data_IF_312872559165
#
_entry.id   IF_312872559165
#
_cell.length_a   1.000
_cell.length_b   1.000
_cell.length_c   1.000
_cell.angle_alpha   90.00
_cell.angle_beta   90.00
_cell.angle_gamma   90.00
#
_symmetry.space_group_name_H-M   'P 1'
#
loop_
_entity.id
_entity.type
_entity.pdbx_description
1 polymer ?
#
# COMPACT_ATOMS: atom_id res chain seq x y z
N UNK A 1 17.59 -11.76 5.54
CA UNK A 1 18.86 -11.41 4.96
C UNK A 1 19.23 -10.37 4.01
N UNK A 2 19.13 -9.55 3.92
CA UNK A 2 19.38 -8.82 2.42
C UNK A 2 19.67 -7.43 2.65
N UNK A 3 19.34 -6.51 4.18
CA UNK A 3 19.66 -5.26 4.70
C UNK A 3 20.83 -5.24 4.55
N UNK A 4 21.83 -5.45 4.17
CA UNK A 4 23.53 -5.54 3.80
C UNK A 4 22.99 -5.12 2.56
N UNK A 5 22.86 -5.66 1.51
CA UNK A 5 22.87 -4.88 0.07
C UNK A 5 22.53 -3.97 -0.17
N UNK A 6 20.95 -3.16 0.28
CA UNK A 6 20.19 -2.60 -0.15
C UNK A 6 20.88 -1.58 0.85
N UNK A 7 21.70 -1.61 1.73
CA UNK A 7 22.59 -0.22 2.27
C UNK A 7 23.68 0.68 1.43
N UNK A 8 24.24 -0.83 0.28
CA UNK A 8 25.21 -0.65 -0.58
C UNK A 8 24.83 0.07 -1.29
N UNK A 9 23.70 0.10 -2.17
CA UNK A 9 23.30 0.28 -3.22
C UNK A 9 23.10 1.98 -2.60
N UNK A 10 22.44 2.25 -1.77
CA UNK A 10 22.07 3.57 -1.24
C UNK A 10 22.91 4.53 -0.71
N UNK A 11 24.05 4.03 -0.47
CA UNK A 11 25.26 4.80 -0.39
C UNK A 11 26.18 5.30 -1.51
N UNK A 12 25.61 4.50 -2.89
CA UNK A 12 26.26 4.86 -4.03
C UNK A 12 25.47 6.14 -4.82
N UNK A 13 24.42 6.25 -4.59
CA UNK A 13 23.69 7.12 -5.29
C UNK A 13 23.53 8.52 -4.34
N UNK A 14 23.82 8.46 -3.01
CA UNK A 14 24.17 9.56 -1.71
C UNK A 14 25.65 9.76 -2.22
N UNK A 15 26.60 9.56 -2.59
CA UNK A 15 28.21 9.55 -3.05
C UNK A 15 28.05 10.19 -4.66
N UNK A 16 27.27 9.86 -5.25
CA UNK A 16 27.25 10.14 -6.47
C UNK A 16 26.24 11.96 -6.76
N UNK A 17 25.33 11.82 -5.75
CA UNK A 17 24.42 13.14 -5.29
C UNK A 17 25.69 14.45 -4.95
N UNK A 18 26.90 14.23 -3.69
CA UNK A 18 27.92 14.41 -3.03
C UNK A 18 28.65 14.71 -4.34
N UNK A 19 28.99 13.89 -5.25
CA UNK A 19 30.00 14.04 -6.64
C UNK A 19 30.08 14.80 -7.49
N UNK A 20 28.51 15.05 -7.76
CA UNK A 20 27.83 15.64 -8.72
C UNK A 20 27.99 17.53 -8.74
N UNK A 21 27.61 18.12 -7.64
CA UNK A 21 27.30 19.00 -7.04
C UNK A 21 28.33 19.65 -5.97
N UNK A 22 29.39 20.21 -6.29
CA UNK A 22 30.76 20.59 -5.75
C UNK A 22 30.07 21.84 -4.84
N UNK A 23 29.57 22.05 -3.72
CA UNK A 23 29.57 22.77 -2.57
C UNK A 23 28.24 21.69 -1.10
N UNK A 24 28.93 21.09 -0.67
CA UNK A 24 28.46 20.74 0.52
C UNK A 24 27.95 21.84 1.49
N UNK A 25 27.97 23.10 1.51
CA UNK A 25 28.23 23.71 2.45
C UNK A 25 26.66 24.79 2.64
N UNK A 26 25.69 24.59 1.73
CA UNK A 26 24.62 25.38 1.56
C UNK A 26 23.43 24.48 1.81
N UNK A 27 23.61 23.03 1.93
CA UNK A 27 22.26 22.48 1.92
C UNK A 27 22.02 22.00 3.61
N UNK A 28 20.59 22.39 3.61
CA UNK A 28 20.40 21.90 5.10
C UNK A 28 20.28 20.36 4.95
N UNK A 29 20.57 19.74 6.19
CA UNK A 29 20.61 18.63 6.32
C UNK A 29 19.90 17.79 5.52
N UNK A 30 20.50 17.04 4.56
CA UNK A 30 20.26 15.80 3.69
C UNK A 30 19.25 14.26 4.76
N UNK A 31 18.49 14.19 4.95
CA UNK A 31 17.59 13.53 5.60
C UNK A 31 17.01 12.17 5.09
N UNK A 32 17.63 11.33 4.67
CA UNK A 32 16.85 9.91 4.04
C UNK A 32 15.95 9.09 4.95
N UNK A 33 14.91 9.30 4.82
CA UNK A 33 13.56 8.85 4.85
C UNK A 33 13.59 7.47 4.97
N UNK A 34 13.83 6.69 6.32
CA UNK A 34 13.63 5.59 6.39
C UNK A 34 12.15 4.57 5.53
N UNK A 35 12.22 3.42 5.28
CA UNK A 35 10.86 2.76 4.36
C UNK A 35 9.62 2.87 5.56
N UNK A 36 10.08 3.06 6.82
CA UNK A 36 8.61 3.33 7.47
C UNK A 36 7.79 4.30 7.58
N UNK A 37 8.84 5.41 6.90
CA UNK A 37 7.86 6.33 6.78
C UNK A 37 6.94 6.24 5.40
N UNK A 38 5.90 6.56 5.07
CA UNK A 38 5.03 5.92 4.65
C UNK A 38 5.05 7.63 3.20
N UNK A 39 5.10 7.20 2.01
CA UNK A 39 5.25 8.44 1.21
C UNK A 39 6.56 8.36 0.75
N UNK A 40 7.90 8.52 1.49
CA UNK A 40 9.40 7.94 0.99
C UNK A 40 9.14 7.00 -0.11
N UNK A 41 10.58 7.57 -0.56
CA UNK A 41 11.31 6.72 -1.57
C UNK A 41 11.40 5.64 -1.60
N UNK A 42 11.93 5.31 -0.36
CA UNK A 42 11.80 3.88 -0.05
C UNK A 42 10.80 3.09 0.53
N UNK A 43 9.72 4.18 1.01
CA UNK A 43 8.53 3.11 1.36
C UNK A 43 7.72 2.65 0.04
N UNK A 44 7.13 3.25 -1.12
CA UNK A 44 7.51 3.19 -2.61
C UNK A 44 8.30 2.19 -3.11
N UNK A 45 9.46 2.10 -3.08
CA UNK A 45 10.40 0.85 -3.56
C UNK A 45 9.81 -0.06 -2.64
N UNK A 46 10.03 -0.39 -1.60
CA UNK A 46 9.59 -1.51 -0.77
C UNK A 46 8.30 -2.50 -1.39
N UNK A 47 7.21 -1.45 -1.93
CA UNK A 47 5.62 -1.88 -2.63
C UNK A 47 6.19 -2.46 -3.63
N UNK A 48 6.84 -1.65 -4.25
CA UNK A 48 7.54 -2.64 -5.92
C UNK A 48 7.85 -3.78 -5.46
N UNK A 49 8.83 -3.89 -4.56
CA UNK A 49 9.87 -5.06 -4.60
C UNK A 49 9.12 -6.25 -4.27
N UNK A 50 7.99 -5.70 -3.06
CA UNK A 50 7.10 -7.13 -2.44
C UNK A 50 5.91 -7.15 -3.75
N UNK A 51 5.51 -6.55 -4.69
CA UNK A 51 4.76 -6.94 -5.91
C UNK A 51 5.15 -7.73 -7.06
N UNK A 52 6.50 -7.45 -7.27
CA UNK A 52 7.37 -7.97 -8.20
C UNK A 52 7.95 -9.51 -7.44
N UNK A 53 7.92 -9.32 -6.04
CA UNK A 53 8.27 -11.11 -5.63
C UNK A 53 7.32 -11.77 -6.04
N UNK A 54 5.93 -11.29 -5.34
CA UNK A 54 4.77 -11.50 -5.89
C UNK A 54 4.58 -12.59 -7.17
N UNK A 55 4.57 -11.39 -8.17
CA UNK A 55 4.66 -12.17 -9.55
C UNK A 55 5.49 -13.04 -9.99
N UNK A 56 7.16 -12.86 -9.28
CA UNK A 56 7.91 -14.05 -9.97
C UNK A 56 7.69 -15.17 -9.07
N UNK A 57 6.51 -15.22 -7.77
CA UNK A 57 6.57 -16.37 -7.50
C UNK A 57 4.97 -16.99 -7.67
N UNK A 58 3.99 -16.57 -8.17
CA UNK A 58 2.86 -16.56 -8.84
C UNK A 58 2.50 -16.31 -9.72
N UNK A 59 3.73 -15.47 -10.98
CA UNK A 59 3.08 -15.46 -12.03
C UNK A 59 2.70 -13.97 -12.03
N UNK A 60 2.12 -13.85 -13.73
CA UNK A 60 1.54 -12.58 -13.72
C UNK A 60 -0.13 -12.39 -13.35
N UNK A 61 -0.86 -11.17 -12.29
CA UNK A 61 -2.32 -11.45 -12.22
C UNK A 61 -3.03 -11.64 -13.57
N UNK A 62 -4.06 -12.29 -13.21
CA UNK A 62 -4.70 -12.22 -14.74
C UNK A 62 -5.66 -10.82 -14.13
N UNK A 63 -6.58 -10.82 -13.04
CA UNK A 63 -6.96 -9.13 -12.66
C UNK A 63 -7.04 -8.82 -11.81
N UNK A 64 -6.96 -7.49 -11.92
CA UNK A 64 -6.99 -6.10 -10.56
C UNK A 64 -8.03 -5.41 -10.73
N UNK A 65 -8.44 -5.91 -9.30
CA UNK A 65 -10.08 -5.06 -8.61
C UNK A 65 -9.66 -4.30 -7.95
N UNK A 66 -10.41 -3.00 -7.74
CA UNK A 66 -10.39 -1.80 -7.48
C UNK A 66 -12.17 -1.55 -6.64
N UNK A 67 -12.05 -2.01 -5.48
CA UNK A 67 -12.92 -1.60 -4.33
C UNK A 67 -13.50 -0.20 -3.48
N UNK A 68 -14.14 0.45 -3.65
CA UNK A 68 -14.64 1.57 -3.48
C UNK A 68 -15.48 2.07 -2.36
N UNK A 69 -15.26 2.03 -0.68
CA UNK A 69 -15.78 2.55 -0.03
C UNK A 69 -17.34 3.46 -0.70
N UNK A 70 -18.46 3.12 -0.90
CA UNK A 70 -19.26 4.00 -0.52
C UNK A 70 -20.04 4.10 1.14
N UNK A 71 -20.25 5.42 1.47
CA UNK A 71 -20.62 6.59 2.30
C UNK A 71 -22.18 6.17 2.93
N UNK A 72 -22.51 5.91 1.76
CA UNK A 72 -24.73 5.82 1.66
C UNK A 72 -24.76 4.48 2.05
N UNK A 73 -24.02 3.52 2.23
CA UNK A 73 -24.55 1.95 2.77
C UNK A 73 -25.21 2.00 3.82
N UNK A 74 -25.98 1.05 3.77
CA UNK A 74 -27.45 1.18 4.87
C UNK A 74 -26.22 0.91 6.45
N UNK A 75 -25.30 -0.07 6.33
CA UNK A 75 -24.90 -0.01 7.72
C UNK A 75 -23.88 0.84 8.01
N UNK A 76 -23.38 1.76 7.22
CA UNK A 76 -23.16 2.97 7.69
C UNK A 76 -23.70 3.71 8.32
N UNK A 77 -25.29 4.11 7.21
CA UNK A 77 -25.88 5.41 7.66
C UNK A 77 -27.04 4.79 9.46
N UNK A 78 -27.10 3.25 9.73
CA UNK A 78 -27.75 3.37 10.29
C UNK A 78 -26.86 3.18 11.61
N UNK A 79 -25.55 3.31 12.30
CA UNK A 79 -24.70 3.33 13.12
C UNK A 79 -24.31 5.30 13.05
N UNK A 80 -24.88 5.58 12.29
CA UNK A 80 -24.29 6.75 12.72
C UNK A 80 -25.32 7.81 13.65
N UNK A 81 -25.22 8.27 14.48
CA UNK A 81 -26.03 9.54 15.48
C UNK A 81 -26.67 9.98 14.83
N UNK A 82 -27.85 10.68 15.09
CA UNK A 82 -28.52 12.16 14.08
C UNK A 82 -27.36 13.24 14.06
N UNK A 83 -27.39 13.93 12.91
CA UNK A 83 -26.36 15.07 12.72
C UNK A 83 -25.11 14.71 12.15
N UNK A 84 -24.91 13.42 12.73
CA UNK A 84 -23.48 12.71 12.25
C UNK A 84 -23.47 12.48 10.51
N UNK A 85 -22.13 12.81 10.09
CA UNK A 85 -21.79 12.01 8.31
C UNK A 85 -20.96 10.96 8.66
N UNK A 86 -20.79 10.49 7.15
CA UNK A 86 -19.58 9.53 7.57
C UNK A 86 -18.47 9.75 7.73
N UNK A 87 -17.91 10.73 7.29
CA UNK A 87 -16.64 11.56 7.49
C UNK A 87 -16.61 11.75 9.43
N UNK A 88 -17.35 12.10 9.84
CA UNK A 88 -17.42 12.36 11.51
C UNK A 88 -16.75 11.03 11.79
N UNK A 89 -17.24 9.61 11.67
CA UNK A 89 -17.35 8.26 12.08
C UNK A 89 -16.05 7.21 10.87
N UNK A 90 -14.87 7.70 10.76
CA UNK A 90 -14.53 6.98 9.90
C UNK A 90 -14.36 5.83 10.68
N UNK A 91 -14.02 4.90 11.92
CA UNK A 91 -13.72 4.20 12.19
C UNK A 91 -15.17 3.27 11.61
N UNK A 92 -16.39 3.68 11.61
CA UNK A 92 -17.74 3.13 11.22
C UNK A 92 -17.42 2.70 10.01
N UNK A 93 -16.92 3.82 9.01
CA UNK A 93 -17.09 3.58 7.52
C UNK A 93 -15.63 2.28 7.27
N UNK A 94 -14.72 2.55 8.01
CA UNK A 94 -13.67 1.51 7.89
C UNK A 94 -13.99 0.15 7.89
N UNK A 95 -14.61 0.11 9.37
CA UNK A 95 -15.15 -1.69 9.32
C UNK A 95 -16.29 -2.47 8.34
N UNK A 96 -17.07 -1.59 7.98
CA UNK A 96 -18.47 -1.78 6.99
C UNK A 96 -17.42 -2.02 6.11
N UNK A 97 -16.69 -1.29 5.23
CA UNK A 97 -15.74 -1.70 4.41
C UNK A 97 -15.05 -2.68 4.20
N UNK A 98 -13.76 -3.19 5.65
CA UNK A 98 -13.55 -4.70 5.77
C UNK A 98 -14.48 -5.39 5.63
N UNK A 99 -15.51 -5.50 6.45
CA UNK A 99 -16.45 -6.58 6.41
C UNK A 99 -17.01 -6.87 4.66
N UNK A 100 -17.71 -5.36 3.79
CA UNK A 100 -17.27 -6.02 2.47
C UNK A 100 -16.88 -6.80 1.63
N UNK A 101 -15.33 -6.02 1.80
CA UNK A 101 -14.08 -6.15 0.98
C UNK A 101 -14.26 -8.17 1.17
N UNK A 102 -14.49 -8.40 2.84
CA UNK A 102 -14.21 -9.83 3.23
C UNK A 102 -15.19 -10.89 2.55
N UNK A 103 -16.13 -10.44 2.34
CA UNK A 103 -17.64 -10.60 1.81
C UNK A 103 -16.98 -11.16 0.13
N UNK A 104 -16.62 -9.93 -0.25
CA UNK A 104 -16.22 -10.05 -1.69
C UNK A 104 -15.39 -10.95 -2.24
N UNK A 105 -14.59 -11.18 -1.82
CA UNK A 105 -13.41 -11.89 -1.17
C UNK A 105 -13.31 -13.44 -1.25
N UNK A 106 -14.73 -13.55 -0.04
CA UNK A 106 -15.50 -15.02 0.17
C UNK A 106 -16.15 -15.66 -1.35
N UNK A 107 -16.86 -14.16 -1.74
CA UNK A 107 -17.72 -14.57 -3.02
C UNK A 107 -17.05 -15.05 -4.07
N UNK A 108 -15.51 -14.04 -4.27
CA UNK A 108 -14.80 -14.50 -5.50
C UNK A 108 -14.13 -16.14 -5.31
N UNK A 109 -13.81 -16.19 -4.11
CA UNK A 109 -13.29 -17.75 -4.11
C UNK A 109 -13.81 -18.30 -3.73
N UNK A 110 -14.78 -18.53 -3.28
CA UNK A 110 -15.79 -19.90 -2.64
C UNK A 110 -16.43 -20.23 -3.76
N UNK A 111 -17.40 -19.24 -4.78
CA UNK A 111 -18.01 -19.81 -5.77
C UNK A 111 -17.27 -19.89 -7.21
N UNK A 112 -16.06 -19.45 -6.88
CA UNK A 112 -14.61 -19.65 -7.88
C UNK A 112 -15.75 -18.68 -9.33
N UNK A 113 -16.23 -17.61 -9.24
CA UNK A 113 -16.66 -16.75 -10.12
C UNK A 113 -15.74 -16.36 -11.27
N UNK A 114 -14.22 -16.13 -11.50
CA UNK A 114 -13.85 -16.43 -12.10
C UNK A 114 -12.66 -17.57 -12.64
N UNK A 115 -13.42 -18.33 -11.95
CA UNK A 115 -12.59 -19.68 -12.12
C UNK A 115 -11.81 -20.36 -11.05
N UNK A 116 -10.70 -21.05 -10.40
CA UNK A 116 -10.12 -21.37 -9.44
C UNK A 116 -9.23 -20.23 -9.25
N UNK A 117 -8.76 -19.92 -8.06
CA UNK A 117 -7.90 -19.30 -7.31
C UNK A 117 -6.77 -19.75 -6.40
N UNK A 118 -6.19 -19.14 -7.53
CA UNK A 118 -4.29 -20.08 -7.18
C UNK A 118 -4.26 -19.03 -6.01
N UNK A 119 -3.61 -17.70 -6.19
CA UNK A 119 -3.32 -16.82 -4.82
C UNK A 119 -4.36 -15.69 -5.19
N UNK A 120 -4.20 -14.90 -3.89
CA UNK A 120 -4.90 -13.75 -3.79
C UNK A 120 -4.37 -12.98 -2.84
N UNK A 121 -4.23 -11.57 -2.62
CA UNK A 121 -3.26 -10.52 -1.93
C UNK A 121 -4.16 -9.52 -1.47
#
# INVERSE_FOLDING_TARGET
>A
LNQTKLRTEQYIHLRDAISTEGNASDFGRLTILPATFAGSSRHMLEYTQDAMTYVRHYGRPDLFITFTCNPKWIEIVQLLFPGQTSTDRHDITARVFRQKIRSLMHYIVRYRVFGDTGCWR
#
